data_IF_679137785652
#
_entry.id   IF_679137785652
#
_cell.length_a   1.000
_cell.length_b   1.000
_cell.length_c   1.000
_cell.angle_alpha   90.00
_cell.angle_beta   90.00
_cell.angle_gamma   90.00
#
_symmetry.space_group_name_H-M   'P 1'
#
loop_
_entity.id
_entity.type
_entity.pdbx_description
1 polymer ?
#
# COMPACT_ATOMS: atom_id res chain seq x y z
N UNK A 1 -7.11 -4.29 42.55
CA UNK A 1 -6.78 -5.88 42.14
C UNK A 1 -5.51 -4.79 41.38
N UNK A 2 -4.31 -5.02 41.65
CA UNK A 2 -3.05 -4.89 40.82
C UNK A 2 -3.75 -5.10 38.95
N UNK A 3 -3.32 -4.17 37.87
CA UNK A 3 -3.58 -4.12 37.16
C UNK A 3 -3.05 -5.80 36.81
N UNK A 4 -3.01 -6.39 35.77
CA UNK A 4 -2.79 -7.16 34.74
C UNK A 4 -2.60 -6.77 33.50
N UNK A 5 -1.31 -6.67 32.88
CA UNK A 5 -1.17 -6.73 31.72
C UNK A 5 -0.90 -7.88 30.81
N UNK A 6 -1.87 -8.32 29.82
CA UNK A 6 -1.26 -9.56 28.47
C UNK A 6 -0.57 -8.91 27.99
N UNK A 7 1.19 -9.48 27.52
CA UNK A 7 1.85 -9.04 27.11
C UNK A 7 1.95 -9.78 25.69
N UNK A 8 2.04 -10.97 25.31
CA UNK A 8 2.18 -11.73 24.24
C UNK A 8 1.33 -12.94 24.34
N UNK A 9 1.27 -13.53 23.65
CA UNK A 9 0.82 -15.35 22.98
C UNK A 9 1.50 -15.96 22.23
N UNK A 10 1.60 -16.92 22.44
CA UNK A 10 1.98 -18.32 22.04
C UNK A 10 1.51 -19.55 21.55
N UNK A 11 0.32 -19.80 20.35
CA UNK A 11 0.13 -21.09 20.20
C UNK A 11 1.18 -21.95 19.96
N UNK A 12 0.69 -23.47 20.50
CA UNK A 12 1.10 -24.47 20.85
C UNK A 12 0.35 -25.35 19.79
N UNK A 13 1.44 -25.87 18.70
CA UNK A 13 1.55 -26.79 17.04
C UNK A 13 1.53 -27.86 17.42
N UNK A 14 0.55 -28.96 17.63
CA UNK A 14 0.75 -30.61 17.42
C UNK A 14 1.47 -30.39 16.19
N UNK A 15 2.83 -31.33 15.82
CA UNK A 15 3.55 -32.18 14.79
C UNK A 15 3.72 -34.02 15.34
N UNK A 16 4.18 -34.10 13.93
CA UNK A 16 4.14 -36.11 14.02
C UNK A 16 5.69 -35.52 14.35
N UNK A 17 6.68 -34.85 13.70
CA UNK A 17 8.23 -35.02 13.83
C UNK A 17 8.55 -33.12 13.93
N UNK A 18 8.85 -33.10 15.41
CA UNK A 18 9.64 -31.97 15.53
C UNK A 18 11.07 -31.44 14.65
N UNK A 19 11.80 -32.39 13.94
CA UNK A 19 13.13 -31.86 13.86
C UNK A 19 12.36 -31.51 12.11
N UNK A 20 11.85 -31.75 11.51
CA UNK A 20 10.98 -31.40 10.63
C UNK A 20 10.33 -30.50 10.22
N UNK A 21 9.63 -30.21 11.56
CA UNK A 21 8.90 -28.91 11.74
C UNK A 21 9.72 -27.70 12.15
N UNK A 22 10.54 -27.95 12.51
CA UNK A 22 12.10 -26.93 13.47
C UNK A 22 12.56 -26.06 11.36
N UNK A 23 13.20 -27.46 11.01
CA UNK A 23 13.60 -27.25 9.50
C UNK A 23 12.59 -26.34 8.71
N UNK A 24 11.39 -27.16 8.46
CA UNK A 24 10.71 -25.75 8.17
C UNK A 24 10.43 -24.63 8.82
N UNK A 25 10.16 -24.47 9.81
CA UNK A 25 10.65 -22.98 10.15
C UNK A 25 11.55 -21.89 9.93
N UNK A 26 12.58 -22.70 9.92
CA UNK A 26 13.75 -22.12 9.66
C UNK A 26 13.49 -21.47 7.88
N UNK A 27 13.22 -22.66 7.34
CA UNK A 27 13.17 -22.44 5.79
C UNK A 27 11.43 -21.33 5.51
N UNK A 28 11.32 -20.97 6.52
CA UNK A 28 10.01 -19.79 6.65
C UNK A 28 10.77 -18.64 7.03
N UNK A 29 11.68 -18.81 7.59
CA UNK A 29 12.71 -17.31 8.06
C UNK A 29 12.27 -17.10 9.01
N UNK A 30 12.59 -18.31 10.54
CA UNK A 30 11.79 -18.23 11.46
C UNK A 30 13.24 -18.84 12.22
N UNK A 31 13.46 -17.93 13.14
CA UNK A 31 14.31 -18.76 14.11
C UNK A 31 13.69 -19.73 14.79
N UNK A 32 14.22 -21.17 14.84
CA UNK A 32 13.83 -22.47 15.61
C UNK A 32 14.78 -23.02 15.78
N UNK A 33 13.96 -23.64 17.28
CA UNK A 33 15.05 -24.82 17.82
C UNK A 33 14.16 -25.02 19.15
N UNK A 34 14.93 -26.69 19.06
CA UNK A 34 14.10 -27.77 20.40
C UNK A 34 14.61 -27.31 21.31
N UNK A 35 13.92 -27.17 22.56
CA UNK A 35 13.83 -27.16 24.20
C UNK A 35 14.98 -28.72 24.36
N UNK A 36 16.20 -28.39 25.25
CA UNK A 36 16.68 -29.15 26.02
C UNK A 36 16.31 -30.39 26.74
N UNK A 37 16.60 -31.60 26.33
CA UNK A 37 15.84 -32.79 26.69
C UNK A 37 14.48 -33.54 26.23
N UNK A 38 14.00 -34.81 27.07
CA UNK A 38 13.47 -35.54 26.51
C UNK A 38 11.95 -34.95 26.01
N UNK A 39 11.16 -33.66 26.23
CA UNK A 39 10.09 -33.29 26.78
C UNK A 39 9.64 -32.75 24.56
N UNK A 40 10.18 -33.24 23.71
CA UNK A 40 10.07 -33.49 22.54
C UNK A 40 9.18 -31.90 22.22
N UNK A 41 9.86 -30.95 22.53
CA UNK A 41 9.30 -29.24 22.22
C UNK A 41 10.01 -28.41 21.92
N UNK A 42 9.81 -27.21 21.34
CA UNK A 42 10.34 -26.51 20.51
C UNK A 42 9.55 -25.22 20.29
N UNK A 43 10.40 -24.29 19.49
CA UNK A 43 10.20 -22.74 19.64
C UNK A 43 10.47 -21.98 18.49
N UNK A 44 9.63 -21.39 17.59
CA UNK A 44 9.66 -20.94 16.65
C UNK A 44 9.80 -19.30 16.45
N UNK A 45 10.88 -18.53 16.65
CA UNK A 45 10.57 -17.28 16.80
C UNK A 45 10.75 -16.28 15.41
N UNK A 46 10.07 -15.08 15.33
CA UNK A 46 10.57 -13.85 14.11
C UNK A 46 10.19 -13.18 14.84
N UNK A 47 10.93 -11.96 14.97
CA UNK A 47 10.48 -10.70 15.39
C UNK A 47 9.79 -10.81 16.59
N UNK A 48 8.64 -10.27 16.97
CA UNK A 48 7.74 -10.43 18.12
C UNK A 48 6.94 -11.26 18.27
N UNK A 49 6.85 -11.88 16.93
CA UNK A 49 5.91 -13.72 16.97
C UNK A 49 6.81 -14.86 16.88
N UNK A 50 5.86 -15.51 18.12
CA UNK A 50 6.55 -16.72 18.76
C UNK A 50 5.24 -17.63 18.90
N UNK A 51 5.85 -18.77 18.29
CA UNK A 51 5.19 -20.24 18.00
C UNK A 51 6.20 -21.07 18.58
N UNK A 52 5.22 -22.16 19.69
CA UNK A 52 5.45 -23.24 19.96
C UNK A 52 4.99 -24.39 18.83
N UNK A 53 5.93 -25.33 18.92
CA UNK A 53 5.92 -27.53 18.46
C UNK A 53 6.11 -27.98 19.80
N UNK A 54 4.97 -29.12 20.01
CA UNK A 54 5.19 -30.28 20.76
C UNK A 54 4.79 -31.36 19.55
N UNK A 55 5.78 -32.29 19.61
CA UNK A 55 5.39 -33.47 19.08
C UNK A 55 4.56 -34.49 19.73
N UNK A 56 3.61 -34.93 18.86
CA UNK A 56 2.43 -35.51 19.53
C UNK A 56 2.07 -37.14 18.64
N UNK A 57 2.21 -37.69 19.67
CA UNK A 57 2.41 -39.35 18.47
C UNK A 57 0.88 -39.82 18.12
N UNK A 58 -0.13 -38.81 18.76
CA UNK A 58 -1.88 -39.23 18.31
C UNK A 58 -1.55 -38.21 17.38
N UNK A 59 -1.27 -36.82 17.04
CA UNK A 59 -1.43 -36.25 16.04
C UNK A 59 -1.92 -36.75 14.54
N UNK A 60 -3.10 -36.29 14.36
CA UNK A 60 -3.41 -36.48 13.35
C UNK A 60 -3.66 -35.14 11.93
N UNK A 61 -3.09 -34.63 11.27
CA UNK A 61 -3.33 -33.43 10.23
C UNK A 61 -4.83 -33.67 9.41
N UNK A 62 -5.18 -34.63 9.87
CA UNK A 62 -7.01 -35.01 8.97
C UNK A 62 -7.81 -34.72 9.69
N UNK A 63 -7.63 -34.85 11.01
CA UNK A 63 -8.64 -34.55 12.38
C UNK A 63 -8.22 -33.23 13.10
N UNK A 64 -6.79 -33.07 13.43
CA UNK A 64 -6.64 -32.46 14.73
C UNK A 64 -6.44 -30.51 14.08
N UNK A 65 -7.57 -29.91 14.17
CA UNK A 65 -7.18 -28.60 13.73
C UNK A 65 -6.55 -27.56 14.50
N UNK A 66 -4.93 -27.33 13.89
CA UNK A 66 -5.03 -26.20 14.13
C UNK A 66 -4.76 -24.59 13.21
N UNK A 67 -5.39 -23.55 13.62
CA UNK A 67 -4.68 -22.20 12.91
C UNK A 67 -4.25 -21.58 13.67
N UNK A 68 -3.25 -20.70 13.34
CA UNK A 68 -2.82 -19.66 13.79
C UNK A 68 -2.89 -18.20 12.51
N UNK A 69 -3.00 -16.98 13.23
CA UNK A 69 -3.05 -15.89 12.32
C UNK A 69 -1.95 -15.03 12.33
N UNK A 70 -0.96 -14.58 11.27
CA UNK A 70 -0.38 -13.70 11.77
C UNK A 70 -0.45 -12.84 10.64
N UNK A 71 -0.41 -11.18 12.07
CA UNK A 71 -0.36 -10.03 11.47
C UNK A 71 1.01 -9.41 10.97
N UNK A 72 1.29 -9.12 9.62
CA UNK A 72 2.47 -8.93 9.14
C UNK A 72 2.08 -7.33 8.17
N UNK A 73 2.86 -6.33 7.80
CA UNK A 73 3.66 -5.30 7.25
C UNK A 73 2.34 -5.67 5.72
N UNK A 74 3.73 -6.72 5.09
CA UNK A 74 3.26 -6.70 3.89
C UNK A 74 3.25 -8.36 3.51
N UNK A 75 1.63 -8.76 3.48
CA UNK A 75 1.75 -9.96 3.10
C UNK A 75 1.53 -10.47 1.41
N UNK A 76 1.75 -10.07 0.53
CA UNK A 76 2.53 -10.09 -1.04
C UNK A 76 3.60 -10.55 -0.72
N UNK A 77 4.84 -9.64 -0.28
CA UNK A 77 5.63 -10.03 0.06
C UNK A 77 6.56 -11.31 0.61
N UNK A 78 5.74 -11.62 1.58
CA UNK A 78 5.88 -12.43 2.66
C UNK A 78 5.54 -13.67 2.21
N UNK A 79 4.38 -13.79 1.79
CA UNK A 79 4.16 -14.91 0.28
C UNK A 79 5.05 -15.54 -0.81
N UNK A 80 5.56 -13.89 -1.40
CA UNK A 80 6.47 -14.30 -2.06
C UNK A 80 7.92 -15.03 -1.72
N UNK A 81 8.12 -14.73 -0.71
CA UNK A 81 9.53 -15.33 0.18
C UNK A 81 8.84 -16.79 0.64
N UNK A 82 7.49 -16.96 1.17
CA UNK A 82 7.42 -18.38 1.24
C UNK A 82 7.49 -19.77 0.20
N UNK A 83 7.05 -18.46 -0.62
CA UNK A 83 6.96 -19.99 -1.72
C UNK A 83 7.92 -19.98 -2.58
N UNK A 84 8.88 -19.17 -2.38
CA UNK A 84 10.07 -19.35 -2.81
C UNK A 84 11.13 -20.72 -2.69
N UNK A 85 10.17 -20.43 -0.96
CA UNK A 85 11.18 -21.47 -0.52
C UNK A 85 10.93 -23.05 -0.97
N UNK A 86 10.21 -23.57 -1.72
CA UNK A 86 9.70 -24.94 -1.72
C UNK A 86 9.94 -25.75 -0.80
N UNK A 87 8.92 -25.32 0.28
CA UNK A 87 8.83 -25.96 1.70
C UNK A 87 6.93 -26.75 0.87
N UNK A 88 7.05 -27.62 1.50
CA UNK A 88 5.68 -28.96 1.63
C UNK A 88 4.48 -28.04 2.06
N UNK A 89 3.43 -28.42 1.10
CA UNK A 89 2.03 -28.03 1.68
C UNK A 89 1.44 -27.31 0.90
N UNK A 90 0.34 -26.43 1.13
CA UNK A 90 -0.41 -26.02 0.15
C UNK A 90 -0.70 -24.71 0.54
N UNK A 91 -0.37 -23.81 -0.54
CA UNK A 91 -0.39 -22.13 -0.47
C UNK A 91 -1.79 -22.03 -1.26
N UNK A 92 -2.23 -21.03 -0.94
CA UNK A 92 -3.61 -20.20 -0.79
C UNK A 92 -3.17 -18.67 -1.37
N UNK A 93 -3.31 -17.75 -2.58
CA UNK A 93 -2.86 -16.61 -3.21
C UNK A 93 -3.05 -15.92 -2.11
N UNK A 94 -2.53 -14.46 -2.07
CA UNK A 94 -3.24 -13.24 -1.11
C UNK A 94 -3.98 -12.34 -1.90
N UNK A 95 -5.46 -12.39 -0.74
CA UNK A 95 -6.44 -11.53 -1.66
C UNK A 95 -6.97 -10.71 -0.53
N UNK A 96 -7.65 -10.12 -0.71
CA UNK A 96 -8.18 -8.58 -0.34
C UNK A 96 -9.63 -8.99 0.13
N UNK A 97 -9.57 -9.21 2.18
CA UNK A 97 -11.21 -9.33 2.55
C UNK A 97 -11.95 -8.48 2.82
N UNK A 98 -13.10 -8.46 3.29
CA UNK A 98 -14.02 -7.76 3.38
C UNK A 98 -13.81 -7.20 5.11
N UNK A 99 -13.01 -7.62 5.65
CA UNK A 99 -12.56 -6.98 6.89
C UNK A 99 -11.41 -6.30 6.84
N UNK A 100 -10.75 -5.45 5.11
CA UNK A 100 -9.58 -4.80 4.79
C UNK A 100 -8.80 -5.59 5.14
N UNK A 101 -8.23 -7.09 5.61
CA UNK A 101 -6.99 -7.37 5.25
C UNK A 101 -6.27 -7.80 3.84
N UNK A 102 -5.35 -7.74 3.64
CA UNK A 102 -4.77 -8.86 2.34
C UNK A 102 -4.23 -9.63 3.06
N UNK A 103 -4.45 -10.75 2.71
CA UNK A 103 -4.41 -12.08 3.25
C UNK A 103 -4.33 -13.55 2.16
N UNK A 104 -3.23 -14.17 2.84
CA UNK A 104 -2.76 -15.15 2.24
C UNK A 104 -2.74 -16.89 3.42
N UNK A 105 -2.61 -17.95 2.33
CA UNK A 105 -3.03 -18.62 3.78
C UNK A 105 -1.93 -20.10 3.36
N UNK A 106 -1.61 -20.76 4.04
CA UNK A 106 -0.42 -21.92 4.18
C UNK A 106 -0.68 -22.50 5.18
N UNK A 107 -1.57 -24.06 4.31
CA UNK A 107 -1.15 -25.11 4.99
C UNK A 107 -0.35 -26.00 4.87
N UNK A 108 0.78 -26.34 6.13
CA UNK A 108 1.26 -27.25 6.61
C UNK A 108 1.21 -28.38 6.17
N UNK A 109 2.21 -29.70 6.34
CA UNK A 109 2.41 -30.61 5.98
C UNK A 109 1.40 -31.82 7.52
N UNK A 110 1.51 -30.87 8.07
CA UNK A 110 0.67 -31.13 9.75
C UNK A 110 -0.47 -30.84 9.74
N UNK A 111 -1.26 -30.08 8.63
CA UNK A 111 -2.06 -29.78 8.65
C UNK A 111 -2.88 -28.55 9.39
N UNK A 112 -1.89 -27.80 9.69
CA UNK A 112 -1.78 -26.57 10.73
C UNK A 112 -2.27 -24.94 9.56
N UNK A 113 -2.99 -24.25 9.92
CA UNK A 113 -3.47 -23.43 8.67
C UNK A 113 -3.06 -22.14 9.57
N UNK A 114 -1.97 -21.66 8.32
CA UNK A 114 -1.11 -19.92 8.74
C UNK A 114 -1.93 -19.01 7.73
N UNK A 115 -2.70 -18.36 8.59
CA UNK A 115 -3.16 -17.53 8.03
C UNK A 115 -2.25 -15.89 8.32
N UNK A 116 -2.21 -15.39 6.96
CA UNK A 116 -0.90 -14.74 7.44
C UNK A 116 -1.83 -13.16 6.59
N UNK A 117 -1.45 -11.95 7.48
CA UNK A 117 -2.59 -10.21 6.67
C UNK A 117 -1.98 -9.16 7.64
N UNK A 118 -1.52 -8.66 6.11
CA UNK A 118 -1.19 -7.17 6.23
C UNK A 118 -2.53 -6.12 5.96
N UNK A 119 -2.50 -4.63 6.35
CA UNK A 119 -3.83 -4.25 6.16
C UNK A 119 -3.81 -4.10 4.24
N UNK A 120 -4.80 -3.81 4.07
CA UNK A 120 -4.88 -3.26 2.40
C UNK A 120 -4.48 -2.21 2.45
N UNK A 121 -3.71 -2.15 1.71
CA UNK A 121 -2.60 -0.90 1.28
C UNK A 121 -4.23 0.42 1.05
N UNK A 122 -4.10 1.26 1.56
CA UNK A 122 -4.83 2.40 1.43
C UNK A 122 -4.81 3.33 -0.19
N UNK A 123 -5.64 2.64 -1.40
CA UNK A 123 -5.86 2.94 -2.21
C UNK A 123 -6.39 4.23 -2.53
N UNK A 124 -6.48 4.96 -1.19
CA UNK A 124 -6.96 6.48 -1.31
C UNK A 124 -5.74 7.06 -0.51
N UNK A 125 -4.72 7.78 -1.37
CA UNK A 125 -3.55 8.54 0.19
C UNK A 125 -3.53 10.36 -0.34
N UNK A 126 -3.93 10.92 0.61
CA UNK A 126 -3.43 12.11 0.37
C UNK A 126 -2.82 12.93 1.31
N UNK A 127 -2.04 14.10 1.02
CA UNK A 127 -1.73 14.99 2.07
C UNK A 127 -2.17 16.18 1.28
N UNK A 128 -2.08 17.37 2.66
CA UNK A 128 -2.44 18.46 3.17
C UNK A 128 -1.25 19.89 3.33
N UNK A 129 -1.55 20.93 2.92
CA UNK A 129 -0.50 21.30 3.55
C UNK A 129 -1.44 23.15 3.42
N UNK A 130 -1.14 24.45 4.38
CA UNK A 130 -1.69 25.31 4.36
C UNK A 130 -0.45 26.03 3.83
N UNK A 131 -1.09 27.02 2.89
CA UNK A 131 -0.27 27.57 1.51
C UNK A 131 -0.91 29.23 1.98
N UNK A 132 0.40 29.68 2.45
CA UNK A 132 0.19 31.45 2.48
C UNK A 132 0.14 32.36 0.95
N UNK A 133 -1.17 31.53 0.33
CA UNK A 133 -1.34 32.52 -1.02
C UNK A 133 -2.71 32.56 -1.28
N UNK A 134 -3.55 33.42 -1.77
CA UNK A 134 -5.01 33.41 -2.24
C UNK A 134 -5.30 31.99 -3.32
N UNK A 135 -6.35 31.16 -2.84
CA UNK A 135 -6.87 30.22 -3.79
C UNK A 135 -6.73 30.36 -5.24
N UNK A 136 -7.28 31.57 -5.80
CA UNK A 136 -7.02 31.78 -7.39
C UNK A 136 -5.29 31.76 -7.77
N UNK A 137 -4.48 31.92 -6.79
CA UNK A 137 -3.09 31.57 -7.53
C UNK A 137 -2.66 30.73 -7.26
N UNK A 138 -2.84 29.98 -6.75
CA UNK A 138 -2.57 28.52 -6.51
C UNK A 138 -2.93 27.76 -7.30
N UNK A 139 -4.62 27.97 -7.40
CA UNK A 139 -5.21 27.14 -8.49
C UNK A 139 -4.97 27.74 -10.27
N UNK A 140 -4.01 28.89 -10.24
CA UNK A 140 -4.35 28.67 -12.03
C UNK A 140 -2.61 28.04 -11.67
N UNK A 141 -1.59 27.63 -10.74
CA UNK A 141 -1.33 27.12 -11.43
C UNK A 141 -1.04 25.62 -11.58
N UNK A 142 -1.92 25.02 -11.17
CA UNK A 142 -2.67 23.67 -10.82
C UNK A 142 -3.57 23.68 -12.42
N UNK A 143 -4.20 24.45 -12.51
CA UNK A 143 -4.91 24.38 -13.85
C UNK A 143 -4.59 24.94 -14.91
N UNK A 144 -3.17 25.16 -15.08
CA UNK A 144 -2.19 25.13 -16.58
C UNK A 144 -1.42 24.35 -16.66
N UNK A 145 -1.53 22.99 -17.01
CA UNK A 145 -0.60 22.15 -17.27
C UNK A 145 1.05 22.42 -17.76
N UNK A 146 0.94 23.42 -18.06
CA UNK A 146 2.87 24.24 -18.72
C UNK A 146 3.32 24.92 -17.31
N UNK A 147 2.42 24.67 -16.44
CA UNK A 147 2.64 25.03 -14.89
C UNK A 147 3.48 24.15 -13.89
N UNK A 148 3.16 23.00 -14.54
CA UNK A 148 3.09 21.46 -13.61
C UNK A 148 4.36 20.49 -13.37
N UNK A 149 5.48 20.74 -14.09
CA UNK A 149 7.12 20.83 -14.46
C UNK A 149 7.62 21.65 -13.33
N UNK A 150 6.88 22.51 -12.97
CA UNK A 150 7.84 23.31 -11.94
C UNK A 150 7.31 22.96 -10.51
N UNK A 151 6.54 22.27 -10.45
CA UNK A 151 5.52 21.94 -8.93
C UNK A 151 5.67 20.57 -8.50
N UNK A 152 5.29 19.31 -10.33
CA UNK A 152 4.86 17.88 -9.04
C UNK A 152 6.09 17.75 -8.60
N UNK A 153 5.78 16.55 -7.39
CA UNK A 153 6.72 16.01 -6.87
C UNK A 153 7.00 14.63 -7.11
N UNK A 154 6.76 14.13 -8.13
CA UNK A 154 7.25 12.74 -8.32
C UNK A 154 7.86 12.78 -9.17
N UNK A 155 8.45 13.67 -9.63
CA UNK A 155 9.66 13.81 -11.06
C UNK A 155 9.72 13.31 -11.84
N UNK A 156 8.39 12.86 -12.37
CA UNK A 156 8.12 12.00 -13.84
C UNK A 156 7.49 12.87 -14.97
N UNK A 157 6.84 13.91 -14.85
CA UNK A 157 6.87 14.99 -15.91
C UNK A 157 7.92 15.68 -16.11
N UNK A 158 8.09 16.31 -18.06
CA UNK A 158 9.12 16.53 -18.75
C UNK A 158 8.39 18.11 -18.50
N UNK A 159 7.58 18.10 -19.70
CA UNK A 159 7.14 18.65 -20.36
C UNK A 159 5.49 18.83 -20.48
N UNK A 160 4.68 20.71 -20.56
CA UNK A 160 3.38 20.32 -21.17
C UNK A 160 3.08 21.68 -21.83
N UNK A 161 2.85 21.24 -23.30
CA UNK A 161 2.76 22.88 -24.20
C UNK A 161 1.81 23.45 -23.24
N UNK A 162 2.07 24.93 -23.78
CA UNK A 162 1.46 26.23 -23.19
C UNK A 162 -0.19 26.12 -24.11
N UNK A 163 -1.20 26.97 -23.25
CA UNK A 163 -2.50 26.71 -24.29
C UNK A 163 -3.33 26.24 -24.03
N UNK A 164 -3.21 25.16 -22.57
CA UNK A 164 -3.72 23.98 -22.60
C UNK A 164 -4.35 23.97 -21.09
N UNK A 165 -4.62 25.27 -20.37
CA UNK A 165 -5.28 25.48 -19.05
C UNK A 165 -6.66 25.13 -19.25
N UNK A 166 -7.17 24.18 -18.15
CA UNK A 166 -8.28 23.54 -17.98
C UNK A 166 -8.88 24.54 -17.26
N UNK A 167 -10.10 24.75 -18.31
CA UNK A 167 -11.71 25.48 -17.40
C UNK A 167 -12.96 24.62 -17.21
N UNK A 168 -13.00 23.35 -17.86
CA UNK A 168 -14.06 22.42 -17.55
C UNK A 168 -13.86 21.10 -17.31
N UNK A 169 -14.64 20.21 -16.40
CA UNK A 169 -14.75 18.91 -16.93
C UNK A 169 -15.08 18.61 -17.96
N UNK A 170 -14.56 17.54 -18.17
CA UNK A 170 -14.60 17.12 -19.87
C UNK A 170 -13.66 17.76 -20.57
N UNK A 171 -12.55 18.92 -20.27
CA UNK A 171 -11.35 19.10 -20.76
C UNK A 171 -10.49 18.19 -21.16
N UNK A 172 -9.18 17.85 -21.83
CA UNK A 172 -8.25 16.80 -21.44
C UNK A 172 -7.24 17.83 -22.13
N UNK A 173 -5.75 17.59 -21.21
CA UNK A 173 -4.75 18.00 -21.51
C UNK A 173 -3.90 17.11 -21.84
N UNK A 174 -2.44 17.17 -22.51
CA UNK A 174 -0.90 16.54 -22.20
C UNK A 174 0.00 16.87 -21.54
N UNK A 175 0.46 15.97 -21.24
CA UNK A 175 1.99 15.81 -20.45
C UNK A 175 2.93 14.98 -21.18
N UNK A 176 4.14 15.38 -21.30
CA UNK A 176 5.26 14.53 -21.77
C UNK A 176 5.94 13.66 -20.79
N UNK A 177 6.16 13.01 -20.87
CA UNK A 177 6.59 12.05 -19.05
C UNK A 177 8.36 12.33 -19.49
N UNK A 178 9.17 12.46 -18.82
CA UNK A 178 10.55 11.72 -18.69
C UNK A 178 11.34 11.24 -19.35
N UNK A 179 10.26 9.83 -19.74
CA UNK A 179 10.51 8.82 -20.47
C UNK A 179 10.25 9.37 -21.86
N UNK A 180 9.81 10.15 -22.09
CA UNK A 180 9.55 10.42 -23.92
C UNK A 180 8.14 10.29 -23.93
N UNK A 181 7.47 9.49 -23.49
CA UNK A 181 5.87 9.01 -23.63
C UNK A 181 4.53 9.77 -23.23
N UNK A 182 3.55 10.00 -24.36
CA UNK A 182 2.63 11.22 -23.97
C UNK A 182 1.70 10.51 -22.85
N UNK A 183 1.26 11.55 -22.21
CA UNK A 183 -0.09 10.95 -21.19
C UNK A 183 -1.53 12.08 -21.52
N UNK A 184 -2.68 11.73 -21.83
CA UNK A 184 -3.54 12.27 -22.12
C UNK A 184 -4.32 12.43 -20.67
N UNK A 185 -4.75 13.52 -20.12
CA UNK A 185 -5.27 14.00 -18.43
C UNK A 185 -6.64 13.82 -18.96
N UNK A 186 -7.54 13.23 -18.48
CA UNK A 186 -9.48 13.88 -18.68
C UNK A 186 -9.51 14.08 -17.44
N UNK A 187 -10.08 15.51 -17.63
CA UNK A 187 -10.74 16.09 -16.51
C UNK A 187 -12.24 16.26 -16.12
N UNK A 188 -12.50 15.13 -14.55
CA UNK A 188 -13.54 14.60 -14.43
C UNK A 188 -13.95 15.12 -13.86
N UNK A 189 -13.56 15.86 -12.47
CA UNK A 189 -14.09 17.00 -11.42
C UNK A 189 -13.28 18.94 -11.76
N UNK A 190 -13.92 20.16 -11.75
CA UNK A 190 -13.43 20.80 -12.10
C UNK A 190 -14.46 21.56 -11.24
N UNK A 191 -14.11 22.92 -10.24
CA UNK A 191 -14.90 24.21 -9.57
C UNK A 191 -13.82 25.09 -9.63
N UNK A 192 -13.48 26.06 -10.50
CA UNK A 192 -12.77 27.04 -10.87
C UNK A 192 -12.50 27.52 -9.32
N UNK A 193 -10.89 27.43 -8.95
CA UNK A 193 -10.08 28.16 -7.46
C UNK A 193 -11.06 27.21 -6.35
N UNK A 194 -11.37 26.38 -6.76
CA UNK A 194 -12.17 25.02 -5.49
C UNK A 194 -12.05 23.59 -6.02
N UNK A 195 -11.91 23.06 -6.69
CA UNK A 195 -11.26 21.48 -7.14
C UNK A 195 -10.52 21.48 -8.68
N UNK A 196 -10.16 20.51 -8.77
CA UNK A 196 -9.58 19.87 -10.07
C UNK A 196 -9.15 18.30 -9.76
N UNK A 197 -9.80 17.91 -10.51
CA UNK A 197 -8.99 16.48 -10.76
C UNK A 197 -9.27 15.54 -12.12
N UNK A 198 -8.40 14.65 -12.26
CA UNK A 198 -7.87 13.86 -14.41
C UNK A 198 -7.64 12.95 -13.83
N UNK A 199 -7.80 11.79 -14.78
CA UNK A 199 -7.56 10.61 -15.06
C UNK A 199 -6.80 10.77 -16.06
N UNK A 200 -5.25 10.30 -16.06
CA UNK A 200 -4.30 10.13 -16.74
C UNK A 200 -4.45 8.92 -17.61
N UNK A 201 -4.46 8.78 -18.76
CA UNK A 201 -4.22 7.58 -19.66
C UNK A 201 -3.58 7.72 -21.01
N UNK A 202 -3.18 6.78 -21.89
CA UNK A 202 -2.25 6.90 -23.03
C UNK A 202 -3.36 7.65 -23.68
N UNK A 203 -2.39 7.96 -25.18
CA UNK A 203 -3.48 8.79 -26.15
C UNK A 203 -4.55 7.71 -26.54
N UNK A 204 -5.54 8.21 -26.89
CA UNK A 204 -6.57 7.49 -27.26
C UNK A 204 -7.42 6.22 -26.64
N UNK A 205 -6.88 6.31 -25.48
CA UNK A 205 -7.29 4.79 -24.61
C UNK A 205 -8.22 5.27 -23.68
N UNK A 206 -9.09 4.27 -23.05
CA UNK A 206 -9.85 4.65 -21.92
C UNK A 206 -8.70 4.91 -20.42
N UNK A 207 -9.05 5.96 -19.34
CA UNK A 207 -8.20 6.25 -17.98
C UNK A 207 -8.50 4.65 -17.43
N UNK A 208 -7.31 4.41 -16.93
CA UNK A 208 -7.79 3.05 -16.08
C UNK A 208 -8.04 2.42 -15.04
N UNK A 209 -7.74 4.10 -14.35
CA UNK A 209 -8.45 4.48 -12.92
C UNK A 209 -7.56 5.10 -11.79
N UNK A 210 -6.69 5.90 -12.27
CA UNK A 210 -5.80 6.82 -11.79
C UNK A 210 -6.14 8.03 -11.04
N UNK A 211 -7.31 8.18 -10.31
CA UNK A 211 -7.34 10.06 -9.83
C UNK A 211 -6.33 10.63 -9.28
N UNK A 212 -6.11 11.99 -9.85
CA UNK A 212 -5.64 12.66 -9.06
C UNK A 212 -6.42 13.83 -9.24
N UNK A 213 -6.41 14.26 -7.61
CA UNK A 213 -7.50 15.28 -7.18
C UNK A 213 -6.52 16.60 -6.27
N UNK A 214 -6.87 18.05 -6.65
CA UNK A 214 -6.82 18.80 -6.10
C UNK A 214 -8.33 19.51 -5.39
N UNK A 215 -7.91 19.73 -3.94
CA UNK A 215 -8.97 20.58 -2.97
C UNK A 215 -8.36 21.70 -2.80
N UNK A 216 -8.90 22.73 -3.33
CA UNK A 216 -8.41 24.18 -2.45
C UNK A 216 -9.70 24.99 -1.51
N UNK A 217 -9.35 24.94 -0.35
CA UNK A 217 -10.35 25.31 0.38
C UNK A 217 -9.63 26.96 1.53
N UNK A 218 -10.12 27.83 0.74
CA UNK A 218 -9.95 28.90 1.25
C UNK A 218 -9.94 29.20 2.88
N UNK A 219 -8.57 29.43 3.46
CA UNK A 219 -9.28 29.65 5.41
C UNK A 219 -9.58 31.39 5.24
N UNK A 220 -8.35 32.23 4.93
CA UNK A 220 -9.06 33.51 4.65
C UNK A 220 -8.60 34.45 3.11
N UNK A 221 -8.25 35.87 2.77
CA UNK A 221 -8.33 36.22 1.91
C UNK A 221 -6.85 36.01 1.60
N UNK A 222 -5.90 35.15 2.02
CA UNK A 222 -4.57 35.41 1.90
C UNK A 222 -3.92 33.76 1.97
N UNK A 223 -4.85 33.19 2.59
CA UNK A 223 -4.42 31.56 3.56
C UNK A 223 -5.57 30.39 2.70
N UNK A 224 -4.87 29.49 2.39
CA UNK A 224 -5.63 27.99 1.22
C UNK A 224 -5.39 27.12 2.27
N UNK A 225 -6.06 26.16 3.01
CA UNK A 225 -5.65 24.98 2.89
C UNK A 225 -5.88 23.91 1.46
N UNK A 226 -4.60 23.65 1.10
CA UNK A 226 -4.72 22.92 -0.25
C UNK A 226 -4.70 21.33 0.26
N UNK A 227 -5.77 20.28 -0.36
CA UNK A 227 -5.30 18.95 -0.81
C UNK A 227 -4.69 18.01 -1.76
N UNK A 228 -4.28 17.30 -1.75
CA UNK A 228 -3.36 16.81 -3.20
C UNK A 228 -4.16 15.29 -2.54
N UNK A 229 -4.48 14.69 -3.68
CA UNK A 229 -5.00 13.59 -3.43
C UNK A 229 -4.75 12.59 -4.65
N UNK A 230 -4.51 11.45 -4.73
CA UNK A 230 -4.13 10.23 -5.23
C UNK A 230 -5.00 8.96 -4.97
N UNK A 231 -6.20 8.49 -5.63
CA UNK A 231 -7.26 7.38 -5.70
C UNK A 231 -6.70 6.71 -6.68
N UNK A 232 -6.66 5.52 -6.29
CA UNK A 232 -5.99 4.26 -7.65
C UNK A 232 -7.04 3.24 -7.00
N UNK A 233 -8.05 3.60 -6.56
CA UNK A 233 -8.69 2.29 -6.34
C UNK A 233 -9.55 1.47 -6.94
N UNK A 234 -9.51 2.39 -8.31
CA UNK A 234 -10.16 1.66 -9.68
C UNK A 234 -9.36 1.39 -10.60
N UNK A 235 -8.36 0.97 -10.29
CA UNK A 235 -7.18 -0.01 -10.87
C UNK A 235 -7.64 -1.59 -10.51
N UNK A 236 -7.29 -2.48 -11.85
CA UNK A 236 -7.20 -3.44 -11.93
C UNK A 236 -6.42 -4.42 -12.10
N UNK A 237 -5.34 -3.68 -13.12
CA UNK A 237 -4.14 -4.18 -13.79
C UNK A 237 -2.73 -4.72 -12.52
N UNK A 238 -2.12 -5.56 -12.70
CA UNK A 238 -1.34 -6.19 -11.31
C UNK A 238 -0.15 -5.11 -11.50
N UNK A 239 0.51 -4.82 -12.63
CA UNK A 239 1.11 -4.39 -13.01
C UNK A 239 1.18 -2.25 -12.38
N UNK A 240 0.02 -1.97 -12.84
CA UNK A 240 -0.37 -0.62 -12.30
C UNK A 240 -0.18 -0.79 -10.65
N UNK A 241 -1.04 -1.09 -10.46
CA UNK A 241 -1.44 -1.68 -8.64
C UNK A 241 0.06 -1.58 -8.01
N UNK A 242 1.59 -2.01 -8.91
CA UNK A 242 2.48 -2.48 -8.11
C UNK A 242 2.89 -0.55 -8.11
N UNK A 243 2.76 -0.14 -8.97
CA UNK A 243 3.49 1.45 -9.12
C UNK A 243 2.74 2.19 -8.44
N UNK A 244 1.17 2.13 -8.41
CA UNK A 244 0.62 2.85 -7.42
C UNK A 244 0.67 2.71 -6.05
N UNK A 245 1.35 2.01 -5.27
CA UNK A 245 1.69 1.44 -4.27
C UNK A 245 2.73 2.06 -3.61
N UNK A 246 3.78 2.27 -5.05
CA UNK A 246 4.66 2.89 -4.96
C UNK A 246 4.74 4.75 -4.41
N UNK A 247 3.44 5.14 -4.94
CA UNK A 247 2.99 6.76 -4.54
C UNK A 247 2.72 7.28 -3.23
N UNK A 248 3.34 7.60 -2.18
CA UNK A 248 3.03 7.80 -1.32
C UNK A 248 2.24 9.52 -0.67
N UNK A 249 1.76 9.08 0.21
CA UNK A 249 1.75 10.83 0.92
C UNK A 249 2.74 11.77 0.90
N UNK A 250 4.36 11.02 1.00
CA UNK A 250 4.78 12.30 0.94
C UNK A 250 5.65 12.35 -0.55
N UNK A 251 5.40 11.69 -1.56
CA UNK A 251 5.36 12.20 -2.89
C UNK A 251 4.30 12.99 -2.88
N UNK A 252 3.03 12.82 -2.54
CA UNK A 252 2.40 14.44 -2.25
C UNK A 252 2.61 15.53 -1.63
N UNK A 253 3.17 14.93 -0.51
CA UNK A 253 3.79 16.35 0.26
C UNK A 253 4.66 17.23 -0.57
N UNK A 254 5.22 16.46 -1.18
CA UNK A 254 6.42 17.44 -2.07
C UNK A 254 6.28 17.94 -3.16
N UNK A 255 5.10 17.45 -3.97
CA UNK A 255 4.32 18.67 -4.75
C UNK A 255 3.47 19.94 -4.18
N UNK A 256 2.70 19.44 -2.93
CA UNK A 256 2.14 20.89 -2.12
C UNK A 256 3.28 21.50 -1.62
N UNK A 257 4.80 21.28 -0.99
CA UNK A 257 5.94 22.31 -0.99
C UNK A 257 6.80 23.04 -2.00
N UNK A 258 6.27 22.36 -3.23
CA UNK A 258 7.08 23.08 -4.36
C UNK A 258 6.11 23.68 -4.91
N UNK A 259 4.79 23.97 -4.65
CA UNK A 259 3.73 24.69 -4.99
C UNK A 259 3.76 26.14 -4.31
N UNK A 260 3.67 25.54 -3.08
CA UNK A 260 3.93 26.58 -2.07
C UNK A 260 5.05 27.82 -2.50
N UNK A 261 5.78 27.10 -2.41
CA UNK A 261 7.30 27.57 -3.04
C UNK A 261 7.27 29.15 -4.21
N UNK A 262 6.34 28.51 -4.60
CA UNK A 262 5.76 29.35 -6.26
C UNK A 262 5.25 30.84 -6.11
N UNK A 263 4.27 30.40 -4.61
CA UNK A 263 3.38 31.47 -4.26
C UNK A 263 3.25 32.42 -3.20
N UNK A 264 4.21 31.67 -2.10
CA UNK A 264 4.57 32.25 -0.71
C UNK A 264 5.68 33.24 -1.03
N UNK A 265 5.58 34.46 -0.46
CA UNK A 265 6.40 35.54 -0.80
C UNK A 265 6.46 36.25 -2.03
N UNK A 266 5.58 36.48 -3.24
CA UNK A 266 5.70 36.75 -4.15
C UNK A 266 4.12 37.44 -4.14
#
# INVERSE_FOLDING_TARGET
>A
MPEIVFTAVAPVIPVRDLDAALDRYRRLGFTARAHPGPARYGFAERGPVALHLTEWAEHDPLRTAASVYLYVDDADALYAQWTATGVQGRFIEPADTDYRLREFAYVDPEGTLHRVGSPVAARVVSAGRDIAAPAERIFELIADPAQQPRWDGNDNLAEAKPGQRVRAAGDTFTTMLTLGSLRENHVVEFEEGRRIAWLPAEPGRQPPGHLWRWDLEPLDQTHTRVTHTYDWSALSDPKRLERARATTADNLAASLTRLAALVEGS
#
